data_IF_132857073007
#
_entry.id   IF_132857073007
#
_cell.length_a   1.000
_cell.length_b   1.000
_cell.length_c   1.000
_cell.angle_alpha   90.00
_cell.angle_beta   90.00
_cell.angle_gamma   90.00
#
_symmetry.space_group_name_H-M   'P 1'
#
loop_
_entity.id
_entity.type
_entity.pdbx_description
1 polymer ?
2 non-polymer ?
3 water ?
#
# COMPACT_ATOMS: atom_id res chain seq x y z
N UNK A 3 14.01 12.78 5.44
CA UNK A 3 14.36 11.58 4.61
C UNK A 3 13.13 11.13 3.82
N UNK A 4 13.36 10.45 2.69
CA UNK A 4 12.30 9.85 1.83
C UNK A 4 11.68 8.66 2.56
N UNK A 5 10.37 8.67 2.71
CA UNK A 5 9.68 7.52 3.31
C UNK A 5 9.65 6.33 2.36
N UNK A 6 9.66 5.11 2.92
CA UNK A 6 9.37 3.91 2.15
C UNK A 6 8.08 4.07 1.36
N UNK A 7 8.06 3.58 0.13
CA UNK A 7 6.90 3.81 -0.74
C UNK A 7 6.89 2.82 -1.89
N UNK A 8 5.76 2.77 -2.57
CA UNK A 8 5.51 1.81 -3.65
C UNK A 8 4.51 2.42 -4.63
N UNK A 9 4.50 1.89 -5.84
CA UNK A 9 3.53 2.30 -6.87
C UNK A 9 2.52 1.18 -7.07
N UNK A 10 1.24 1.51 -7.02
CA UNK A 10 0.18 0.52 -7.27
C UNK A 10 0.26 0.01 -8.71
N UNK A 11 0.25 -1.31 -8.87
CA UNK A 11 0.21 -1.98 -10.19
C UNK A 11 -1.23 -2.18 -10.64
N UNK A 12 -2.16 -2.25 -9.71
CA UNK A 12 -3.58 -2.57 -9.96
C UNK A 12 -4.42 -1.74 -9.01
N UNK A 13 -5.71 -1.63 -9.29
CA UNK A 13 -6.66 -1.07 -8.30
C UNK A 13 -6.83 -2.05 -7.14
N UNK A 14 -7.12 -1.51 -5.96
CA UNK A 14 -7.50 -2.32 -4.79
C UNK A 14 -8.52 -1.54 -3.96
N UNK A 15 -9.45 -2.25 -3.34
CA UNK A 15 -10.26 -1.73 -2.20
C UNK A 15 -10.92 -2.92 -1.55
N UNK A 16 -11.56 -2.66 -0.43
CA UNK A 16 -12.37 -3.69 0.21
C UNK A 16 -13.36 -3.10 1.17
N UNK A 17 -14.12 -3.95 1.84
CA UNK A 17 -15.29 -3.53 2.66
C UNK A 17 -14.89 -3.56 4.14
N UNK A 18 -13.67 -3.99 4.46
CA UNK A 18 -13.20 -4.05 5.86
C UNK A 18 -12.76 -2.64 6.23
N UNK A 19 -12.96 -2.22 7.49
CA UNK A 19 -12.56 -0.87 7.88
C UNK A 19 -11.09 -0.58 7.54
N UNK A 20 -10.26 -1.59 7.74
CA UNK A 20 -8.82 -1.48 7.52
C UNK A 20 -8.35 -1.54 6.07
N UNK A 21 -9.18 -1.86 5.07
CA UNK A 21 -8.68 -1.96 3.67
C UNK A 21 -8.29 -0.57 3.17
N UNK A 22 -7.14 -0.48 2.51
CA UNK A 22 -6.74 0.77 1.84
C UNK A 22 -7.24 0.75 0.40
N UNK A 23 -7.98 1.77 0.02
CA UNK A 23 -8.45 1.93 -1.37
C UNK A 23 -7.41 2.71 -2.17
N UNK A 24 -7.07 2.21 -3.35
CA UNK A 24 -6.18 2.95 -4.27
C UNK A 24 -6.44 2.48 -5.69
N UNK A 25 -5.90 3.28 -6.60
CA UNK A 25 -5.95 3.04 -8.05
C UNK A 25 -4.57 2.72 -8.58
N UNK A 26 -4.54 1.95 -9.64
CA UNK A 26 -3.29 1.71 -10.39
C UNK A 26 -2.57 3.05 -10.61
N UNK A 27 -1.26 3.08 -10.34
CA UNK A 27 -0.43 4.28 -10.51
C UNK A 27 -0.29 5.11 -9.25
N UNK A 28 -1.12 4.89 -8.24
CA UNK A 28 -1.00 5.68 -7.00
C UNK A 28 0.30 5.35 -6.28
N UNK A 29 0.90 6.37 -5.69
CA UNK A 29 2.10 6.21 -4.84
C UNK A 29 1.63 6.07 -3.40
N UNK A 30 2.01 4.96 -2.80
CA UNK A 30 1.58 4.56 -1.44
C UNK A 30 2.79 4.63 -0.53
N UNK A 31 2.65 5.27 0.62
CA UNK A 31 3.69 5.23 1.67
C UNK A 31 3.56 3.90 2.40
N UNK A 32 4.67 3.20 2.55
CA UNK A 32 4.67 1.94 3.31
C UNK A 32 4.95 2.23 4.78
N UNK A 33 4.14 1.65 5.66
CA UNK A 33 4.30 1.84 7.12
C UNK A 33 4.73 0.55 7.82
N UNK A 34 4.25 -0.61 7.40
CA UNK A 34 4.58 -1.88 8.08
C UNK A 34 4.31 -3.01 7.10
N UNK A 35 5.11 -4.05 7.16
CA UNK A 35 4.81 -5.29 6.45
C UNK A 35 4.31 -6.29 7.47
N UNK A 36 3.04 -6.64 7.38
CA UNK A 36 2.40 -7.56 8.36
C UNK A 36 3.00 -8.95 8.21
N UNK A 37 3.08 -9.43 6.99
CA UNK A 37 3.55 -10.79 6.67
C UNK A 37 3.92 -10.79 5.19
N UNK A 38 4.15 -11.95 4.61
CA UNK A 38 4.59 -12.00 3.19
C UNK A 38 3.52 -11.40 2.28
N UNK A 39 2.25 -11.43 2.70
CA UNK A 39 1.12 -11.08 1.80
C UNK A 39 0.52 -9.70 2.03
N UNK A 40 0.82 -9.04 3.14
CA UNK A 40 0.10 -7.80 3.49
C UNK A 40 1.04 -6.69 3.92
N UNK A 41 0.77 -5.49 3.43
CA UNK A 41 1.33 -4.24 3.96
C UNK A 41 0.24 -3.41 4.63
N UNK A 42 0.67 -2.60 5.60
CA UNK A 42 -0.02 -1.38 6.07
C UNK A 42 0.65 -0.22 5.35
N UNK A 43 -0.13 0.57 4.64
CA UNK A 43 0.38 1.81 4.05
C UNK A 43 -0.62 2.93 4.13
N UNK A 44 -0.30 4.01 3.44
CA UNK A 44 -1.14 5.20 3.52
C UNK A 44 -1.06 5.96 2.21
N UNK A 45 -2.17 6.56 1.88
CA UNK A 45 -2.25 7.57 0.80
C UNK A 45 -3.04 8.76 1.34
N UNK A 46 -2.49 9.97 1.23
CA UNK A 46 -3.13 11.24 1.68
C UNK A 46 -3.61 11.14 3.13
N UNK A 47 -2.81 10.57 4.04
CA UNK A 47 -3.12 10.49 5.47
C UNK A 47 -4.19 9.46 5.80
N UNK A 48 -4.64 8.69 4.78
CA UNK A 48 -5.60 7.57 4.97
C UNK A 48 -4.81 6.27 5.00
N UNK A 49 -5.01 5.50 6.05
CA UNK A 49 -4.22 4.29 6.33
C UNK A 49 -5.05 3.04 6.06
N UNK A 50 -4.36 1.98 5.73
CA UNK A 50 -5.01 0.68 5.64
C UNK A 50 -4.08 -0.38 5.10
N UNK A 51 -4.66 -1.55 4.88
CA UNK A 51 -3.92 -2.76 4.49
C UNK A 51 -4.22 -3.10 3.04
N UNK A 52 -3.25 -3.74 2.40
CA UNK A 52 -3.39 -4.14 0.99
C UNK A 52 -2.37 -5.22 0.66
N UNK A 53 -2.60 -5.95 -0.45
CA UNK A 53 -1.73 -7.07 -0.79
C UNK A 53 -0.36 -6.62 -1.29
N UNK A 54 0.67 -7.33 -0.85
CA UNK A 54 2.07 -6.99 -1.19
C UNK A 54 2.28 -7.08 -2.71
N UNK A 55 1.60 -7.99 -3.38
CA UNK A 55 1.80 -8.22 -4.83
C UNK A 55 1.01 -7.23 -5.68
N UNK A 56 0.28 -6.30 -5.08
CA UNK A 56 -0.45 -5.27 -5.86
C UNK A 56 0.37 -3.99 -6.07
N UNK A 57 1.59 -3.96 -5.57
CA UNK A 57 2.44 -2.76 -5.70
C UNK A 57 3.84 -3.17 -6.13
N UNK A 58 4.54 -2.18 -6.69
CA UNK A 58 5.95 -2.26 -7.06
C UNK A 58 6.71 -1.37 -6.09
N UNK A 59 7.61 -1.94 -5.32
CA UNK A 59 8.37 -1.17 -4.31
C UNK A 59 9.23 -0.12 -5.02
N UNK A 60 9.21 1.08 -4.50
CA UNK A 60 10.14 2.16 -4.90
C UNK A 60 11.25 2.25 -3.86
N UNK A 61 10.90 2.46 -2.60
CA UNK A 61 11.86 2.45 -1.49
C UNK A 61 11.33 1.45 -0.47
N UNK A 62 12.10 0.41 -0.11
CA UNK A 62 11.61 -0.59 0.83
C UNK A 62 11.54 -0.05 2.26
N UNK A 63 10.80 -0.78 3.09
CA UNK A 63 10.78 -0.51 4.55
C UNK A 63 12.16 -0.75 5.16
X LIG B 1 -5.92 -6.58 -14.70
X LIG B 1 -5.60 -6.80 -16.12
X LIG B 1 -5.32 -8.26 -16.45
X LIG B 1 -4.19 -8.77 -15.66
X LIG B 1 -4.57 -8.62 -14.25
X LIG B 1 -4.85 -7.17 -13.87
X LIG B 1 -3.96 -10.18 -16.02
X LIG B 1 -2.67 -10.72 -15.39
X LIG B 1 -2.89 -11.11 -14.04
X LIG B 1 -6.04 -5.12 -14.50
X LIG B 1 -6.56 -4.72 -13.12
X LIG B 1 -6.74 -3.05 -12.78
X LIG B 1 -6.99 -3.11 -11.36
X LIG B 1 -7.95 -2.61 -13.49
X LIG B 1 -5.54 -2.24 -13.02
#
# INVERSE_FOLDING_TARGET
>A
GRRQLPCAKALYNYEGKEPGDLKFSKGDIIILRRQVDENWYHGEVNGIHGFFPTNFVQIIKPL
>B hetero
1 EPE N1 C2 C3 N4 C5 C6 C7 C8 O8 C9 C10 S O1S O2S O3S
#
